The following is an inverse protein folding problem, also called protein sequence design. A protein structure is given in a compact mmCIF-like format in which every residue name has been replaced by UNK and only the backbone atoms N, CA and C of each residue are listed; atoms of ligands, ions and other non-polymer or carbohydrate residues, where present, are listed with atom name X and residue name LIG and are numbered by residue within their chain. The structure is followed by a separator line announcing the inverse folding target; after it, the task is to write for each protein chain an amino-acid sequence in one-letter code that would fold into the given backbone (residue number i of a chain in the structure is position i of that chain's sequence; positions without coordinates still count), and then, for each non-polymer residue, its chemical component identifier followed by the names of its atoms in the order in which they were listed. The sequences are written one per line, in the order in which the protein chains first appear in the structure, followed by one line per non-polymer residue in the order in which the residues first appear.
data_IF_412678715826
#
_entry.id   IF_412678715826
#
_cell.length_a   1.000
_cell.length_b   1.000
_cell.length_c   1.000
_cell.angle_alpha   90.00
_cell.angle_beta   90.00
_cell.angle_gamma   90.00
#
_symmetry.space_group_name_H-M   'P 1'
#
loop_
_entity.id
_entity.type
_entity.pdbx_description
1 polymer ?
#
# COMPACT_ATOMS: atom_id res chain seq x y z
N UNK A 1 -26.28 23.47 6.94
CA UNK A 1 -26.19 22.64 6.42
C UNK A 1 -25.60 21.34 6.92
N UNK A 2 -26.01 20.18 6.98
CA UNK A 2 -26.23 19.07 8.09
C UNK A 2 -24.54 18.20 7.08
N UNK A 3 -24.32 17.74 9.14
CA UNK A 3 -22.68 17.24 8.79
C UNK A 3 -22.46 16.11 7.44
N UNK A 4 -23.28 15.42 7.53
CA UNK A 4 -23.63 14.06 7.02
C UNK A 4 -23.64 14.07 5.67
N UNK A 5 -24.49 15.53 5.34
CA UNK A 5 -24.33 15.76 3.69
C UNK A 5 -22.87 16.19 3.11
N UNK A 6 -22.18 16.73 3.76
CA UNK A 6 -20.69 16.99 3.58
C UNK A 6 -19.88 16.02 3.59
N UNK A 7 -19.61 15.07 4.36
CA UNK A 7 -19.32 14.10 4.44
C UNK A 7 -19.35 12.94 2.89
N UNK A 8 -20.74 13.09 2.72
CA UNK A 8 -21.14 12.14 1.88
C UNK A 8 -20.56 13.48 0.63
N UNK A 9 -20.78 14.09 0.36
CA UNK A 9 -20.37 14.87 -0.70
C UNK A 9 -18.98 14.54 -0.98
N UNK A 10 -18.40 14.90 0.26
CA UNK A 10 -16.51 14.87 0.06
C UNK A 10 -16.04 13.36 -0.68
N UNK A 11 -17.18 12.43 0.20
CA UNK A 11 -16.70 10.98 -0.17
C UNK A 11 -17.25 11.08 -1.83
N UNK A 12 -18.76 11.28 -2.73
CA UNK A 12 -18.77 11.10 -3.42
C UNK A 12 -17.88 11.77 -4.56
N UNK A 13 -16.99 12.56 -4.22
CA UNK A 13 -16.13 13.83 -4.82
C UNK A 13 -15.10 13.20 -4.52
N UNK A 14 -14.25 12.84 -4.03
CA UNK A 14 -13.03 12.00 -3.71
C UNK A 14 -12.64 10.80 -3.54
N UNK A 15 -13.57 9.85 -3.54
CA UNK A 15 -13.55 8.59 -2.56
C UNK A 15 -13.46 8.39 -1.53
N UNK A 16 -12.86 9.74 -0.78
CA UNK A 16 -12.27 9.37 0.81
C UNK A 16 -13.36 9.53 1.62
N UNK A 17 -13.37 8.51 2.49
CA UNK A 17 -14.28 8.21 3.54
C UNK A 17 -13.40 8.87 5.02
N UNK A 18 -13.53 10.19 5.41
CA UNK A 18 -12.91 10.66 6.49
C UNK A 18 -12.21 11.99 6.79
N UNK A 19 -11.43 12.46 7.74
CA UNK A 19 -10.65 13.85 7.69
C UNK A 19 -9.45 13.06 7.51
N UNK A 20 -8.49 12.26 6.31
CA UNK A 20 -7.87 12.36 5.97
C UNK A 20 -7.08 13.14 5.05
N UNK A 21 -6.05 13.78 4.57
CA UNK A 21 -5.67 14.45 3.62
C UNK A 21 -4.62 13.14 2.47
N UNK A 22 -4.95 13.14 1.62
CA UNK A 22 -4.25 12.21 0.92
C UNK A 22 -2.88 12.80 0.23
N UNK A 23 -1.91 12.29 0.21
CA UNK A 23 -0.47 12.44 -0.39
C UNK A 23 -0.45 11.83 -1.16
N UNK A 24 -0.74 12.82 -2.82
CA UNK A 24 0.03 11.87 -3.57
C UNK A 24 1.40 11.48 -3.94
N UNK A 25 1.82 10.00 -4.93
CA UNK A 25 3.18 9.55 -4.73
C UNK A 25 3.92 10.98 -5.28
N UNK A 26 5.25 10.73 -5.52
CA UNK A 26 5.92 11.85 -5.75
C UNK A 26 6.53 10.90 -7.43
N UNK A 27 7.17 10.09 -7.06
CA UNK A 27 7.79 9.15 -7.59
C UNK A 27 8.29 7.67 -7.15
N UNK A 28 7.76 6.43 -7.90
CA UNK A 28 8.30 5.31 -7.41
C UNK A 28 9.84 5.01 -7.79
N UNK A 29 10.32 4.60 -6.57
CA UNK A 29 11.86 4.15 -6.86
C UNK A 29 12.02 2.51 -7.16
N UNK A 30 12.33 2.22 -8.33
CA UNK A 30 12.84 0.64 -9.04
C UNK A 30 14.24 0.31 -7.69
N UNK A 31 14.52 -0.67 -7.57
CA UNK A 31 15.39 -1.58 -7.10
C UNK A 31 15.16 -2.57 -7.04
N UNK A 32 16.15 -3.39 -7.60
CA UNK A 32 15.61 -4.94 -8.20
C UNK A 32 14.65 -5.65 -8.54
N UNK A 33 13.87 -4.82 -9.43
CA UNK A 33 12.26 -4.79 -10.01
C UNK A 33 11.70 -4.77 -8.51
N UNK A 34 11.95 -4.20 -7.21
CA UNK A 34 11.00 -3.82 -6.03
C UNK A 34 10.33 -2.11 -6.84
N UNK A 35 8.94 -2.06 -6.58
CA UNK A 35 8.84 -0.65 -6.97
C UNK A 35 8.06 -0.17 -5.40
N UNK A 36 8.69 0.50 -5.02
CA UNK A 36 8.31 1.97 -3.49
C UNK A 36 7.76 3.40 -3.82
N UNK A 37 6.44 3.22 -3.33
CA UNK A 37 6.01 4.64 -3.46
C UNK A 37 6.73 5.84 -2.12
N UNK A 38 7.38 6.89 -3.31
CA UNK A 38 7.57 7.86 -2.36
C UNK A 38 7.07 9.19 -2.23
N UNK A 39 6.67 9.62 -1.07
CA UNK A 39 5.84 10.55 -0.62
C UNK A 39 6.96 12.30 -0.80
N UNK A 40 6.48 13.18 -0.38
CA UNK A 40 7.69 14.06 -0.22
C UNK A 40 8.09 13.98 1.13
N UNK A 41 7.18 13.34 2.25
CA UNK A 41 7.12 13.67 3.60
C UNK A 41 8.58 11.85 3.84
N UNK A 42 8.51 11.38 2.99
CA UNK A 42 9.06 9.90 3.16
C UNK A 42 10.83 10.01 2.44
N UNK A 43 11.52 8.91 3.45
CA UNK A 43 12.25 9.12 2.70
C UNK A 43 12.76 7.04 2.91
N UNK A 44 13.01 6.38 1.70
CA UNK A 44 13.29 4.69 1.56
C UNK A 44 14.63 4.67 1.57
N UNK A 45 14.52 3.53 2.25
CA UNK A 45 16.08 3.03 2.05
C UNK A 45 15.72 1.31 1.64
N UNK A 46 16.27 0.91 0.49
CA UNK A 46 16.59 -0.32 0.33
C UNK A 46 17.41 -1.48 1.14
N UNK A 47 17.47 -2.25 1.57
CA UNK A 47 18.43 -3.45 1.65
C UNK A 47 18.43 -4.76 1.27
N UNK A 48 19.22 -5.68 1.06
CA UNK A 48 19.21 -6.79 0.32
C UNK A 48 17.98 -7.81 1.14
N UNK A 49 17.91 -7.51 2.25
CA UNK A 49 16.87 -8.39 3.23
C UNK A 49 15.71 -7.65 3.58
N UNK A 50 15.22 -6.42 3.38
CA UNK A 50 14.43 -5.55 3.70
C UNK A 50 14.36 -3.86 3.44
N UNK A 51 13.01 -3.73 3.11
CA UNK A 51 13.06 -2.17 2.85
C UNK A 51 12.48 -1.19 3.63
N UNK A 52 12.96 -0.33 4.02
CA UNK A 52 12.55 0.53 5.58
C UNK A 52 12.14 1.78 4.94
N UNK A 53 10.95 2.40 5.27
CA UNK A 53 10.48 3.35 4.79
C UNK A 53 10.12 4.48 6.12
N UNK A 54 10.86 5.50 6.34
CA UNK A 54 10.77 6.67 7.24
C UNK A 54 9.75 7.50 6.61
N UNK A 55 8.60 8.05 7.42
CA UNK A 55 7.56 9.39 7.12
C UNK A 55 7.37 9.97 8.58
N UNK A 56 7.51 11.09 8.27
CA UNK A 56 7.19 12.06 9.04
C UNK A 56 5.72 13.17 8.76
N UNK A 57 4.32 12.51 9.12
CA UNK A 57 3.54 12.79 8.85
C UNK A 57 2.81 13.95 9.67
N UNK A 58 2.52 15.50 9.08
CA UNK A 58 1.76 16.30 10.04
C UNK A 58 0.44 16.38 10.11
N UNK A 59 -0.20 15.94 11.74
CA UNK A 59 -1.54 15.90 11.52
C UNK A 59 -2.10 16.18 12.95
N UNK A 60 -3.47 17.45 12.54
CA UNK A 60 -3.35 18.14 13.23
C UNK A 60 -2.52 19.35 14.19
N UNK A 61 -1.27 19.54 13.32
CA UNK A 61 -0.33 20.49 14.20
C UNK A 61 0.80 19.11 14.69
N UNK A 62 0.40 17.85 14.62
CA UNK A 62 1.69 17.43 15.65
C UNK A 62 2.22 16.94 14.28
N UNK A 63 3.56 16.33 15.02
CA UNK A 63 4.57 15.81 13.85
C UNK A 63 4.78 13.67 14.53
N UNK A 64 3.81 13.09 13.54
CA UNK A 64 3.93 11.78 13.96
C UNK A 64 5.02 10.97 13.00
N UNK A 65 6.12 10.64 13.62
CA UNK A 65 7.21 9.92 12.80
C UNK A 65 6.91 7.86 13.02
N UNK A 66 6.95 7.84 11.25
CA UNK A 66 6.53 6.38 10.84
C UNK A 66 7.10 6.05 10.89
N UNK A 67 7.56 4.57 11.28
CA UNK A 67 9.22 3.98 10.41
C UNK A 67 8.14 2.63 9.85
N UNK A 68 8.06 2.18 8.75
CA UNK A 68 7.49 1.16 8.40
C UNK A 68 8.50 -0.06 7.72
N UNK A 69 8.73 -1.36 8.12
CA UNK A 69 9.53 -2.41 7.68
C UNK A 69 8.97 -3.50 6.85
N UNK A 70 9.54 -3.76 5.82
CA UNK A 70 9.03 -4.27 5.09
C UNK A 70 10.14 -5.66 4.22
N UNK A 71 9.98 -6.67 4.61
CA UNK A 71 10.72 -8.06 4.21
C UNK A 71 11.03 -7.59 2.69
N UNK A 72 12.55 -7.90 2.19
CA UNK A 72 12.77 -7.87 1.05
C UNK A 72 12.17 -9.21 0.10
N UNK A 73 11.64 -10.01 0.42
CA UNK A 73 11.24 -11.47 -0.13
C UNK A 73 9.75 -11.58 0.90
N UNK A 74 8.99 -11.13 -0.03
CA UNK A 74 7.21 -11.57 0.07
C UNK A 74 7.25 -12.94 -0.23
N UNK A 75 7.74 -13.33 0.31
CA UNK A 75 7.59 -14.77 0.32
C UNK A 75 6.09 -15.25 1.08
N UNK A 76 5.38 -15.81 -0.15
CA UNK A 76 3.58 -16.49 0.49
C UNK A 76 2.88 -15.37 0.62
N UNK A 77 3.20 -14.15 0.22
CA UNK A 77 1.84 -13.47 -0.24
C UNK A 77 0.08 -14.10 -0.13
N UNK A 78 -0.72 -13.63 0.70
CA UNK A 78 -2.24 -14.36 0.25
C UNK A 78 -2.42 -14.11 -0.80
N UNK A 79 -2.30 -13.24 -1.66
CA UNK A 79 -2.41 -13.40 -3.27
C UNK A 79 -1.57 -14.70 -3.98
N UNK A 80 0.29 -14.83 -3.72
CA UNK A 80 0.33 -15.41 -4.12
C UNK A 80 -0.14 -17.14 -3.89
N UNK A 81 -0.11 -17.29 -2.68
CA UNK A 81 -1.23 -18.33 -2.26
C UNK A 81 -2.59 -18.50 -3.12
N UNK A 82 -3.44 -18.14 -2.85
CA UNK A 82 -4.93 -17.67 -3.68
C UNK A 82 -4.30 -18.20 -4.97
N UNK A 83 -3.49 -17.60 -6.01
CA UNK A 83 -3.25 -17.75 -7.19
C UNK A 83 -2.60 -19.34 -7.06
N UNK A 84 -1.77 -20.20 -6.43
CA UNK A 84 -1.22 -21.31 -6.72
C UNK A 84 -2.10 -21.94 -6.09
N UNK A 85 -3.85 -21.95 -5.22
CA UNK A 85 -4.53 -22.72 -5.12
C UNK A 85 -5.51 -22.71 -6.59
N UNK A 86 -5.61 -21.57 -7.04
CA UNK A 86 -6.15 -21.63 -8.46
C UNK A 86 -5.26 -22.21 -9.17
N UNK A 87 -4.67 -21.98 -9.16
CA UNK A 87 -3.63 -23.04 -10.67
C UNK A 87 -3.83 -24.56 -10.08
N UNK A 88 -3.28 -25.05 -8.92
CA UNK A 88 -3.45 -26.45 -8.73
C UNK A 88 -5.05 -27.01 -8.74
N UNK A 89 -6.17 -26.40 -8.44
CA UNK A 89 -7.45 -26.57 -9.28
C UNK A 89 -7.77 -26.84 -10.88
N UNK A 90 -6.88 -25.56 -11.66
CA UNK A 90 -6.96 -25.93 -12.65
C UNK A 90 -6.69 -27.39 -13.49
N UNK A 91 -5.24 -27.38 -12.52
CA UNK A 91 -4.29 -28.73 -13.39
C UNK A 91 -4.98 -29.81 -12.78
N UNK A 92 -5.99 -29.82 -11.51
CA UNK A 92 -7.09 -30.90 -11.33
C UNK A 92 -8.02 -31.60 -12.63
N UNK A 93 -8.39 -30.57 -12.82
CA UNK A 93 -9.49 -30.30 -13.96
C UNK A 93 -8.78 -30.76 -15.31
N UNK A 94 -7.80 -30.20 -15.78
CA UNK A 94 -7.24 -30.63 -17.20
C UNK A 94 -6.58 -32.21 -16.56
N UNK A 95 -6.58 -33.29 -15.82
CA UNK A 95 -6.17 -34.20 -15.50
C UNK A 95 -7.19 -35.29 -15.58
N UNK A 96 -8.19 -34.88 -15.39
CA UNK A 96 -9.43 -35.73 -15.09
C UNK A 96 -10.20 -35.72 -16.18
N UNK A 97 -10.38 -35.14 -17.86
CA UNK A 97 -10.74 -35.54 -18.50
C UNK A 97 -10.05 -36.64 -20.26
#
# INVERSE_FOLDING_TARGET
MDREKMIARHYLETGILGAYETAEVVHEEEENGKYAPCFEDATVFFDQTRTVTNRAMCIEGRVFRITSVFPADAGNTPTDKLLALIDTELEKETHSA
#
